data_IF_723743345476
#
_entry.id   IF_723743345476
#
_cell.length_a   1.000
_cell.length_b   1.000
_cell.length_c   1.000
_cell.angle_alpha   90.00
_cell.angle_beta   90.00
_cell.angle_gamma   90.00
#
_symmetry.space_group_name_H-M   'P 1'
#
loop_
_entity.id
_entity.type
_entity.pdbx_description
1 polymer ?
#
# COMPACT_ATOMS: atom_id res chain seq x y z
N UNK A 1 11.86 -11.40 -60.20
CA UNK A 1 10.83 -11.34 -59.85
C UNK A 1 10.94 -11.71 -58.35
N UNK A 2 10.74 -11.11 -57.55
CA UNK A 2 10.78 -11.24 -55.85
C UNK A 2 9.31 -10.33 -55.64
N UNK A 3 8.47 -10.99 -55.36
CA UNK A 3 7.66 -9.67 -54.34
C UNK A 3 7.18 -10.11 -52.96
N UNK A 4 7.86 -8.90 -52.06
CA UNK A 4 8.15 -8.65 -50.71
C UNK A 4 6.85 -8.31 -50.47
N UNK A 5 6.30 -9.63 -49.44
CA UNK A 5 5.00 -9.28 -49.29
C UNK A 5 5.20 -8.62 -47.62
N UNK A 6 4.48 -7.57 -47.09
CA UNK A 6 4.45 -6.99 -45.89
C UNK A 6 3.47 -7.28 -45.32
N UNK A 7 3.23 -8.30 -44.07
CA UNK A 7 2.85 -8.94 -42.95
C UNK A 7 2.15 -7.34 -42.17
N UNK A 8 1.33 -7.06 -42.59
CA UNK A 8 0.36 -5.98 -41.49
C UNK A 8 -0.16 -6.59 -40.10
N UNK A 9 0.68 -6.53 -39.24
CA UNK A 9 -0.07 -6.44 -37.76
C UNK A 9 -0.36 -5.41 -37.37
N UNK A 10 -1.66 -5.34 -37.66
CA UNK A 10 -3.16 -4.54 -37.30
C UNK A 10 -3.89 -5.08 -36.11
N UNK A 11 -3.49 -5.66 -35.04
CA UNK A 11 -4.72 -5.69 -33.89
C UNK A 11 -4.82 -6.05 -32.23
N UNK A 12 -3.13 -5.24 -32.23
CA UNK A 12 -2.37 -4.94 -30.88
C UNK A 12 -3.04 -4.17 -29.70
N UNK A 13 -3.40 -2.67 -30.73
CA UNK A 13 -3.47 -1.25 -29.99
C UNK A 13 -5.14 -1.70 -29.44
N UNK A 14 -5.88 -1.72 -30.02
CA UNK A 14 -7.17 -1.85 -29.65
C UNK A 14 -7.24 -2.61 -27.81
N UNK A 15 -7.12 -3.76 -27.58
CA UNK A 15 -7.06 -4.05 -26.20
C UNK A 15 -6.19 -3.37 -24.90
N UNK A 16 -5.29 -3.04 -25.84
CA UNK A 16 -4.26 -1.99 -24.75
C UNK A 16 -4.95 -1.01 -23.80
N UNK A 17 -6.16 0.42 -25.08
CA UNK A 17 -6.70 0.98 -25.13
C UNK A 17 -7.73 0.76 -23.84
N UNK A 18 -8.38 -0.04 -23.67
CA UNK A 18 -9.91 -0.47 -23.30
C UNK A 18 -9.66 -0.58 -21.72
N UNK A 19 -8.25 -1.05 -21.08
CA UNK A 19 -8.07 -1.23 -19.92
C UNK A 19 -7.39 -0.22 -19.13
N UNK A 20 -6.59 0.55 -19.92
CA UNK A 20 -5.93 1.68 -19.49
C UNK A 20 -6.69 3.36 -18.85
N UNK A 21 -8.44 2.88 -19.91
CA UNK A 21 -9.19 4.03 -20.19
C UNK A 21 -9.82 4.18 -18.80
N UNK A 22 -10.22 3.32 -17.97
CA UNK A 22 -10.99 3.78 -16.69
C UNK A 22 -10.19 3.80 -15.54
N UNK A 23 -8.71 3.92 -15.44
CA UNK A 23 -8.17 4.39 -14.38
C UNK A 23 -7.70 5.94 -14.14
N UNK A 24 -7.70 6.19 -15.05
CA UNK A 24 -6.87 7.58 -15.06
C UNK A 24 -7.97 8.87 -15.45
N UNK A 25 -8.79 9.71 -14.64
CA UNK A 25 -9.74 10.60 -14.79
C UNK A 25 -8.63 11.35 -14.03
N UNK A 26 -8.01 12.56 -14.54
CA UNK A 26 -7.03 13.40 -13.82
C UNK A 26 -8.26 14.91 -13.55
N UNK A 27 -7.56 14.47 -12.30
CA UNK A 27 -8.58 15.76 -11.11
C UNK A 27 -7.42 17.32 -11.61
N UNK A 28 -8.33 18.29 -11.55
CA UNK A 28 -7.49 19.86 -12.16
C UNK A 28 -6.34 20.03 -10.50
N UNK A 29 -5.90 19.60 -10.23
CA UNK A 29 -5.14 19.94 -8.48
C UNK A 29 -3.17 19.66 -8.69
N UNK A 30 -3.41 18.12 -9.84
CA UNK A 30 -1.82 17.73 -9.58
C UNK A 30 -1.24 16.96 -8.70
N UNK A 31 -0.68 16.05 -8.98
CA UNK A 31 -0.52 14.68 -8.28
C UNK A 31 -1.64 13.79 -7.79
N UNK A 32 -1.40 12.88 -8.59
CA UNK A 32 -3.07 11.64 -7.94
C UNK A 32 -2.07 11.15 -7.20
N UNK A 33 -2.42 11.47 -5.50
CA UNK A 33 -1.83 10.88 -4.13
C UNK A 33 -2.28 9.32 -5.13
N UNK A 34 -1.37 8.22 -5.21
CA UNK A 34 -1.98 7.15 -4.66
C UNK A 34 -2.97 6.96 -3.36
N UNK A 35 -4.19 6.33 -4.07
CA UNK A 35 -5.32 6.08 -2.82
C UNK A 35 -5.28 5.54 -2.04
N UNK A 36 -3.80 4.82 -1.86
CA UNK A 36 -3.79 4.27 -0.88
C UNK A 36 -2.86 4.82 0.38
N UNK A 37 -2.55 6.11 0.34
CA UNK A 37 -2.19 7.14 1.23
C UNK A 37 -2.51 8.01 1.12
N UNK A 38 -3.31 8.17 2.50
CA UNK A 38 -4.21 9.91 2.59
C UNK A 38 -3.10 11.22 3.17
N UNK A 39 -3.36 11.93 3.47
CA UNK A 39 -2.62 13.20 3.74
C UNK A 39 -3.14 13.12 5.36
N UNK A 40 -2.14 12.58 6.67
CA UNK A 40 -1.99 12.36 7.98
C UNK A 40 -2.16 13.47 8.39
N UNK A 41 -3.65 14.03 8.87
CA UNK A 41 -3.39 15.58 9.06
C UNK A 41 -3.38 15.96 10.92
N UNK A 42 -3.47 14.66 11.77
CA UNK A 42 -3.01 14.77 13.00
C UNK A 42 -1.31 13.84 13.70
N UNK A 43 -0.74 13.79 12.35
CA UNK A 43 0.41 13.34 12.41
C UNK A 43 0.90 11.95 12.18
N UNK A 44 1.69 11.80 12.92
CA UNK A 44 2.41 9.82 12.38
C UNK A 44 1.50 8.71 12.55
N UNK A 45 0.80 8.95 13.65
CA UNK A 45 0.00 8.29 14.14
C UNK A 45 -1.36 7.97 13.11
N UNK A 46 -1.66 8.67 12.94
CA UNK A 46 -2.81 9.23 11.76
C UNK A 46 -2.14 8.32 10.50
N UNK A 47 -1.00 8.48 10.00
CA UNK A 47 -0.54 7.69 9.09
C UNK A 47 -0.23 6.12 8.89
N UNK A 48 -0.69 5.78 9.78
CA UNK A 48 -0.85 4.23 10.11
C UNK A 48 -1.94 3.95 9.37
N UNK A 49 -1.72 2.28 8.84
CA UNK A 49 -2.40 1.97 7.69
C UNK A 49 -2.79 2.46 6.44
N UNK A 50 -3.96 2.05 6.20
CA UNK A 50 -4.58 2.33 4.40
C UNK A 50 -3.78 1.81 3.72
N UNK A 51 -2.42 1.21 3.81
CA UNK A 51 -1.69 1.07 3.04
C UNK A 51 -1.55 0.00 1.81
N UNK A 52 -1.23 0.10 0.50
CA UNK A 52 -1.68 -0.28 -0.93
C UNK A 52 -1.72 -1.51 -1.09
N UNK A 53 -2.76 -2.22 -1.87
CA UNK A 53 -2.95 -3.40 -2.26
C UNK A 53 -2.29 -3.46 -3.78
N UNK A 54 -1.38 -4.05 -3.98
CA UNK A 54 -0.04 -4.22 -5.33
C UNK A 54 -0.35 -5.78 -5.87
N UNK A 55 -1.01 -5.01 -7.23
CA UNK A 55 -1.11 -6.52 -7.82
C UNK A 55 0.45 -7.24 -8.08
N UNK A 56 0.53 -8.38 -8.02
CA UNK A 56 1.58 -9.37 -8.32
C UNK A 56 1.32 -9.63 -9.87
N UNK A 57 1.72 -9.27 -10.66
CA UNK A 57 1.23 -9.25 -12.21
C UNK A 57 1.33 -10.53 -12.89
N UNK A 58 2.90 -10.76 -12.37
CA UNK A 58 3.11 -12.22 -12.73
C UNK A 58 2.64 -13.48 -12.50
N UNK A 59 2.69 -13.90 -11.16
CA UNK A 59 2.30 -14.72 -10.23
C UNK A 59 0.71 -14.73 -10.92
N UNK A 60 0.20 -13.36 -10.83
CA UNK A 60 -1.41 -13.34 -11.40
C UNK A 60 -1.62 -14.28 -12.53
N UNK A 61 -0.72 -13.86 -13.56
CA UNK A 61 -0.91 -14.67 -14.72
C UNK A 61 -0.30 -15.57 -14.69
N UNK A 62 0.75 -16.45 -14.26
CA UNK A 62 0.64 -17.65 -14.01
C UNK A 62 0.02 -18.89 -13.51
N UNK A 63 -0.92 -18.02 -12.92
CA UNK A 63 -1.80 -18.88 -11.40
C UNK A 63 -3.09 -18.65 -12.37
N UNK A 64 -3.41 -18.09 -12.97
CA UNK A 64 -4.57 -17.46 -13.23
C UNK A 64 -5.72 -17.09 -12.31
N UNK A 65 -4.96 -16.80 -11.09
CA UNK A 65 -5.83 -15.89 -9.93
C UNK A 65 -5.61 -14.90 -9.69
N UNK A 66 -6.24 -13.34 -8.99
CA UNK A 66 -6.23 -12.90 -8.80
C UNK A 66 -5.05 -12.84 -7.58
N UNK A 67 -3.66 -12.12 -7.93
CA UNK A 67 -3.13 -12.20 -6.32
C UNK A 67 -2.26 -10.61 -5.91
N UNK A 68 -2.79 -10.04 -4.75
CA UNK A 68 -2.24 -9.17 -4.14
C UNK A 68 -1.52 -9.31 -3.05
N UNK A 69 -0.21 -8.55 -2.96
CA UNK A 69 0.62 -7.79 -2.34
C UNK A 69 0.06 -6.58 -1.18
N UNK A 70 -0.13 -6.79 -0.03
CA UNK A 70 -0.69 -5.58 0.90
C UNK A 70 0.89 -5.02 1.60
N UNK A 71 1.18 -4.11 0.98
CA UNK A 71 2.56 -3.18 1.24
C UNK A 71 2.76 -2.79 2.42
N UNK A 72 2.10 -3.35 3.68
CA UNK A 72 2.46 -3.11 4.79
C UNK A 72 4.21 -2.60 5.50
N UNK A 73 5.07 -2.57 4.50
CA UNK A 73 6.36 -1.55 4.67
C UNK A 73 5.80 -0.15 4.33
N UNK A 74 5.03 0.02 4.22
CA UNK A 74 4.64 1.57 4.17
C UNK A 74 3.94 2.18 5.37
N UNK A 75 3.54 1.72 6.26
CA UNK A 75 3.58 1.85 7.23
C UNK A 75 4.57 3.26 7.35
N UNK A 76 4.74 4.29 9.04
CA UNK A 76 5.34 5.40 9.20
C UNK A 76 6.63 4.58 10.12
N UNK A 77 6.41 3.42 10.37
CA UNK A 77 7.45 2.88 11.00
C UNK A 77 8.06 1.83 10.53
N UNK A 78 7.97 1.65 8.89
CA UNK A 78 8.00 0.62 8.28
C UNK A 78 7.56 -0.47 7.97
N UNK A 79 6.37 -1.32 9.07
CA UNK A 79 6.14 -2.44 8.99
C UNK A 79 4.88 -2.71 9.67
N UNK A 80 3.91 -3.98 9.13
CA UNK A 80 2.73 -4.13 9.96
C UNK A 80 3.03 -3.67 11.38
N UNK A 81 3.69 -3.87 12.53
CA UNK A 81 3.55 -3.76 13.26
C UNK A 81 3.31 -2.88 13.91
N UNK A 82 3.25 -1.52 13.19
CA UNK A 82 2.74 -0.36 13.58
C UNK A 82 1.19 0.04 13.92
N UNK A 83 0.74 -0.67 13.21
CA UNK A 83 -1.02 -1.33 13.72
C UNK A 83 -0.94 -2.33 15.09
N UNK A 84 -0.32 -2.70 15.03
CA UNK A 84 -0.23 -3.74 16.93
C UNK A 84 -0.08 -2.99 17.58
N UNK A 85 1.43 -2.35 17.76
CA UNK A 85 1.53 -1.17 18.58
C UNK A 85 0.86 0.06 18.74
N UNK A 86 0.17 0.74 17.36
CA UNK A 86 -1.17 1.55 17.91
C UNK A 86 -2.19 1.06 18.89
N UNK A 87 -2.51 -0.23 18.54
CA UNK A 87 -3.58 -0.13 19.42
C UNK A 87 -3.58 -1.26 20.43
N UNK A 88 -2.81 -1.48 20.82
CA UNK A 88 -1.85 -2.04 22.03
C UNK A 88 -1.71 -0.72 23.07
N UNK A 89 -1.17 0.08 22.81
CA UNK A 89 -0.86 1.49 23.60
C UNK A 89 -2.25 1.99 23.87
N UNK A 90 -2.96 2.18 22.74
CA UNK A 90 -4.28 2.77 22.49
C UNK A 90 -5.07 1.95 23.32
N UNK A 91 -5.32 1.17 23.63
CA UNK A 91 -6.09 0.04 24.83
C UNK A 91 -5.49 0.69 26.28
N UNK A 92 -4.58 0.51 26.46
CA UNK A 92 -4.15 0.77 27.67
C UNK A 92 -4.05 1.64 28.55
N UNK A 93 -4.29 3.12 27.12
CA UNK A 93 -4.63 4.39 27.86
C UNK A 93 -6.22 4.47 28.20
N UNK A 94 -7.14 3.92 27.20
CA UNK A 94 -8.66 4.21 27.48
C UNK A 94 -8.50 3.52 28.46
N UNK A 95 -7.97 2.16 29.19
CA UNK A 95 -8.38 1.45 30.11
C UNK A 95 -7.14 1.91 31.82
N UNK A 96 -6.91 3.02 31.43
CA UNK A 96 -6.39 3.55 32.45
C UNK A 96 -5.56 2.99 33.06
N UNK A 97 -4.68 1.82 31.92
CA UNK A 97 -3.53 1.15 32.80
C UNK A 97 -2.26 1.55 32.56
N UNK A 98 -2.18 2.42 31.27
CA UNK A 98 -1.03 3.61 30.88
C UNK A 98 -1.29 4.78 30.63
N UNK A 99 -0.21 5.54 31.27
CA UNK A 99 -0.26 6.88 32.20
C UNK A 99 0.60 7.45 30.67
N UNK A 100 0.93 8.84 30.69
CA UNK A 100 1.91 9.44 30.51
C UNK A 100 2.53 9.25 31.56
N UNK A 101 4.55 9.24 30.98
CA UNK A 101 5.66 8.48 31.87
C UNK A 101 5.66 7.15 31.98
N UNK A 102 4.71 6.70 31.96
CA UNK A 102 4.88 4.77 32.04
C UNK A 102 5.82 4.28 31.03
N UNK A 103 6.18 3.30 32.14
CA UNK A 103 6.77 2.49 31.35
C UNK A 103 6.15 1.02 30.32
N UNK A 104 6.71 1.19 28.91
CA UNK A 104 6.05 -0.28 28.20
C UNK A 104 7.47 -0.85 27.93
N UNK A 105 6.78 -2.26 28.09
CA UNK A 105 8.19 -3.22 27.97
C UNK A 105 7.65 -4.09 26.78
N UNK A 106 7.66 -4.53 25.67
CA UNK A 106 8.00 -5.43 24.82
C UNK A 106 8.66 -6.61 24.45
N UNK A 107 8.61 -7.75 24.39
CA UNK A 107 9.38 -9.13 23.58
C UNK A 107 9.62 -8.72 22.46
N UNK A 108 10.12 -8.29 21.54
CA UNK A 108 9.81 -8.52 19.93
C UNK A 108 11.40 -8.93 19.45
N UNK A 109 11.23 -9.17 18.31
CA UNK A 109 12.12 -9.25 17.49
C UNK A 109 12.49 -7.86 16.93
N UNK A 110 11.90 -7.06 16.66
CA UNK A 110 12.96 -5.41 15.93
C UNK A 110 11.14 -4.50 16.01
N UNK A 111 10.21 -5.53 14.60
CA UNK A 111 9.44 -4.27 14.37
C UNK A 111 8.44 -3.76 15.23
N UNK A 112 8.04 -4.72 16.34
CA UNK A 112 6.94 -4.20 17.24
C UNK A 112 8.31 -3.26 17.99
N UNK A 113 8.67 -3.26 18.23
CA UNK A 113 9.77 -2.37 19.38
C UNK A 113 10.24 -0.83 18.94
N UNK A 114 9.98 -0.99 17.00
CA UNK A 114 10.27 0.07 16.36
C UNK A 114 8.97 0.84 16.18
N UNK A 115 7.79 0.73 16.01
CA UNK A 115 6.66 0.84 16.15
C UNK A 115 5.91 1.07 17.52
N UNK A 116 6.69 0.95 18.68
CA UNK A 116 6.07 1.20 19.95
C UNK A 116 7.10 2.69 20.13
N UNK A 117 8.47 2.69 19.54
CA UNK A 117 9.15 3.90 19.55
C UNK A 117 9.07 5.77 18.88
N UNK A 118 7.98 5.57 17.96
CA UNK A 118 7.64 6.21 17.59
C UNK A 118 6.53 7.50 17.69
#
# INVERSE_FOLDING_TARGET
>A
MFRTSIRRFGTTALRAAESVAQMEAPNTHGIEISKAQRIARGGFVDAIGNTPLIRLKRLSEETGCEILGKAEFQNPGGSVKDRAALYVVKHAEEQGLLKPGGTVVEGTAGNTGIGLAH
#
